data_IF_503527592554
#
_entry.id   IF_503527592554
#
_cell.length_a   1.000
_cell.length_b   1.000
_cell.length_c   1.000
_cell.angle_alpha   90.00
_cell.angle_beta   90.00
_cell.angle_gamma   90.00
#
_symmetry.space_group_name_H-M   'P 1'
#
loop_
_entity.id
_entity.type
_entity.pdbx_description
1 polymer ?
#
# COMPACT_ATOMS: atom_id res chain seq x y z
N UNK A 1 13.16 -2.96 1.89
CA UNK A 1 11.52 -3.51 2.18
C UNK A 1 11.48 -4.43 2.97
N UNK A 2 12.14 -5.83 3.23
CA UNK A 2 12.20 -6.84 4.26
C UNK A 2 12.11 -6.15 5.48
N UNK A 3 11.30 -6.75 6.45
CA UNK A 3 10.75 -6.39 7.72
C UNK A 3 9.70 -5.76 8.13
N UNK A 4 9.08 -5.66 9.33
CA UNK A 4 7.83 -4.81 9.74
C UNK A 4 8.17 -2.97 9.54
N UNK A 5 7.28 -2.50 9.34
CA UNK A 5 7.16 -0.91 9.37
C UNK A 5 6.38 -0.36 10.13
N UNK A 6 5.85 0.74 10.65
CA UNK A 6 5.20 0.57 11.34
C UNK A 6 5.10 2.31 11.50
N UNK A 7 3.64 3.34 11.39
CA UNK A 7 4.28 4.69 11.38
C UNK A 7 2.40 4.91 10.94
N UNK A 8 2.53 6.65 10.54
CA UNK A 8 1.08 6.86 10.11
C UNK A 8 1.34 7.70 8.80
N UNK A 9 0.52 8.04 8.53
CA UNK A 9 0.09 8.23 6.72
C UNK A 9 -1.04 9.33 6.60
N UNK A 10 -1.81 10.21 5.87
CA UNK A 10 -2.83 10.48 5.57
C UNK A 10 -3.65 10.27 4.15
N UNK A 11 -4.76 10.46 4.33
CA UNK A 11 -6.01 10.15 2.95
C UNK A 11 -6.13 11.10 2.59
N UNK A 12 -6.42 11.20 1.54
CA UNK A 12 -7.04 12.69 0.82
C UNK A 12 -8.39 11.77 -0.71
N UNK A 13 -9.57 12.65 -1.18
CA UNK A 13 -10.06 12.17 -2.19
C UNK A 13 -11.49 12.94 -2.16
N UNK A 14 -11.63 12.98 -3.66
CA UNK A 14 -12.40 14.01 -4.22
C UNK A 14 -14.03 13.54 -3.18
N UNK A 15 -14.17 12.34 -3.14
CA UNK A 15 -15.44 11.72 -2.57
C UNK A 15 -15.70 11.52 -1.14
N UNK A 16 -14.69 11.78 -0.26
CA UNK A 16 -14.12 11.47 1.02
C UNK A 16 -13.56 12.70 1.63
N UNK A 17 -13.66 13.02 3.29
CA UNK A 17 -13.47 13.88 4.11
C UNK A 17 -11.76 13.21 3.93
N UNK A 18 -10.86 14.37 4.35
CA UNK A 18 -9.36 14.41 4.55
C UNK A 18 -9.17 13.41 5.71
N UNK A 19 -8.39 12.40 6.18
CA UNK A 19 -8.14 11.59 7.20
C UNK A 19 -6.83 10.96 7.56
N UNK A 20 -6.40 10.92 8.83
CA UNK A 20 -4.84 10.45 9.05
C UNK A 20 -5.07 9.07 9.82
N UNK A 21 -4.40 7.91 9.11
CA UNK A 21 -4.47 6.64 9.43
C UNK A 21 -2.64 6.46 10.07
N UNK A 22 -3.15 5.30 10.94
CA UNK A 22 -1.86 4.58 11.79
C UNK A 22 -1.84 3.08 10.99
N UNK A 23 -0.37 2.39 10.29
CA UNK A 23 -0.32 1.47 9.68
C UNK A 23 0.87 1.09 10.14
N UNK A 24 0.67 -0.99 9.80
CA UNK A 24 1.64 -1.84 10.22
C UNK A 24 1.82 -2.22 8.80
N UNK A 25 2.96 -2.43 7.92
CA UNK A 25 3.78 -3.48 7.04
C UNK A 25 3.96 -4.20 7.21
N UNK A 26 4.37 -5.65 6.74
CA UNK A 26 5.35 -6.69 7.30
C UNK A 26 5.04 -7.23 5.83
N UNK A 27 7.01 -7.27 5.44
CA UNK A 27 6.85 -8.09 4.54
C UNK A 27 7.75 -9.09 4.91
N UNK A 28 8.09 -10.35 4.73
CA UNK A 28 8.91 -11.22 4.99
C UNK A 28 8.63 -12.54 3.62
N UNK A 29 10.10 -13.54 4.14
CA UNK A 29 10.33 -14.66 2.87
C UNK A 29 10.98 -15.91 3.72
N UNK A 30 10.28 -17.09 2.79
CA UNK A 30 11.22 -18.47 3.69
C UNK A 30 12.60 -18.59 2.84
N UNK A 31 12.92 -17.67 1.96
CA UNK A 31 14.02 -18.41 1.32
C UNK A 31 14.28 -17.81 -0.41
N UNK A 32 12.65 -18.18 -1.19
CA UNK A 32 12.54 -18.12 -2.66
C UNK A 32 12.21 -16.95 -2.75
N UNK A 33 12.17 -16.51 -4.06
CA UNK A 33 12.45 -14.94 -4.51
C UNK A 33 10.63 -14.47 -4.98
N UNK A 34 10.42 -14.74 -3.18
CA UNK A 34 9.50 -13.68 -3.16
C UNK A 34 9.03 -12.94 -1.78
N UNK A 35 8.72 -12.11 -1.29
CA UNK A 35 8.26 -11.43 -0.01
C UNK A 35 6.47 -11.88 -0.61
N UNK A 36 6.18 -12.50 0.99
CA UNK A 36 5.05 -12.32 1.85
C UNK A 36 4.77 -10.89 2.48
N UNK A 37 3.54 -10.04 1.69
CA UNK A 37 3.10 -8.93 2.15
C UNK A 37 1.67 -8.74 2.78
N UNK A 38 1.81 -8.63 4.14
CA UNK A 38 0.55 -8.02 5.07
C UNK A 38 0.48 -6.44 5.61
N UNK A 39 -0.71 -5.74 5.23
CA UNK A 39 -0.82 -4.82 5.37
C UNK A 39 -1.81 -4.83 6.47
N UNK A 40 -1.65 -4.01 7.66
CA UNK A 40 -3.18 -3.33 8.23
C UNK A 40 -3.66 -1.99 8.52
N UNK A 41 -4.14 -0.83 8.39
CA UNK A 41 -4.48 0.51 8.92
C UNK A 41 -5.50 0.58 9.64
N UNK A 42 -5.76 1.69 10.18
CA UNK A 42 -6.40 1.72 11.68
C UNK A 42 -6.39 3.54 11.40
N UNK A 43 -7.76 4.15 11.51
CA UNK A 43 -8.22 5.21 11.62
C UNK A 43 -7.98 5.83 12.74
N UNK A 44 -7.11 7.29 13.05
CA UNK A 44 -6.83 7.58 13.59
C UNK A 44 -7.02 9.10 14.12
N UNK A 45 -7.55 9.72 15.55
CA UNK A 45 -7.81 11.13 15.66
C UNK A 45 -6.57 12.08 15.37
N UNK A 46 -6.66 13.01 14.52
CA UNK A 46 -5.16 14.25 14.10
C UNK A 46 -5.11 14.69 15.73
N UNK A 47 -6.08 14.75 16.30
CA UNK A 47 -5.68 15.94 17.41
C UNK A 47 -5.09 15.26 18.63
N UNK A 48 -5.47 13.99 18.81
CA UNK A 48 -5.10 12.97 20.02
C UNK A 48 -4.07 12.02 19.41
N UNK A 49 -4.14 11.30 18.03
CA UNK A 49 -3.51 10.20 17.70
C UNK A 49 -4.43 8.91 18.15
N UNK A 50 -4.80 8.94 18.85
CA UNK A 50 -5.67 7.44 19.75
C UNK A 50 -6.36 6.93 17.91
N UNK A 51 -6.10 5.68 18.14
CA UNK A 51 -6.85 4.66 17.04
C UNK A 51 -8.58 4.76 17.47
N UNK A 52 -8.97 5.20 16.48
CA UNK A 52 -10.29 5.45 16.46
C UNK A 52 -11.14 3.98 15.65
N UNK A 53 -10.99 4.01 14.95
CA UNK A 53 -11.41 2.37 14.49
C UNK A 53 -10.18 1.50 13.48
N UNK A 54 -10.93 -0.06 13.04
CA UNK A 54 -9.98 -0.55 12.05
C UNK A 54 -10.51 0.20 10.64
N UNK A 55 -9.58 0.09 9.75
CA UNK A 55 -9.85 0.21 8.23
C UNK A 55 -9.20 -0.63 7.18
N UNK A 56 -8.33 -0.49 6.24
CA UNK A 56 -7.77 -1.32 5.25
C UNK A 56 -7.18 -2.48 5.92
N UNK A 57 -7.53 -3.60 4.79
CA UNK A 57 -6.38 -4.80 5.14
C UNK A 57 -5.78 -5.31 3.56
N UNK A 58 -4.91 -5.36 3.19
CA UNK A 58 -4.32 -5.88 1.71
C UNK A 58 -3.18 -6.80 2.60
N UNK A 59 -3.05 -7.98 1.44
CA UNK A 59 -2.06 -8.95 1.89
C UNK A 59 -1.63 -9.31 0.44
N UNK A 60 -0.80 -10.07 0.35
CA UNK A 60 -0.36 -11.00 -0.99
C UNK A 60 0.77 -11.37 -1.13
N UNK A 61 1.91 -11.42 -2.34
CA UNK A 61 3.02 -11.68 -2.92
C UNK A 61 3.31 -10.55 -3.80
N UNK A 62 5.04 -10.45 -3.16
CA UNK A 62 5.70 -9.60 -4.02
C UNK A 62 6.81 -10.62 -4.72
N UNK A 63 6.40 -10.70 -6.16
CA UNK A 63 7.77 -11.32 -6.81
C UNK A 63 8.61 -10.53 -7.38
N UNK A 64 9.69 -10.94 -7.30
CA UNK A 64 11.31 -10.42 -7.87
C UNK A 64 11.78 -11.36 -9.33
N UNK A 65 11.82 -10.28 -10.48
CA UNK A 65 12.39 -10.97 -11.43
C UNK A 65 13.29 -10.28 -11.80
N UNK A 66 14.45 -10.80 -12.67
CA UNK A 66 15.27 -9.93 -13.62
C UNK A 66 15.37 -8.65 -13.62
N UNK A 67 16.66 -8.09 -13.97
CA UNK A 67 16.77 -6.44 -14.19
C UNK A 67 15.70 -5.57 -13.37
N UNK A 68 15.57 -6.44 -11.81
CA UNK A 68 14.75 -5.39 -10.84
C UNK A 68 13.15 -5.34 -11.35
N UNK A 69 13.05 -5.94 -12.22
CA UNK A 69 11.01 -6.42 -12.49
C UNK A 69 10.69 -6.70 -11.57
N UNK A 70 9.37 -6.28 -10.92
CA UNK A 70 8.06 -6.44 -9.78
C UNK A 70 7.26 -6.88 -10.45
N UNK A 71 5.95 -7.77 -9.77
CA UNK A 71 5.17 -8.54 -9.50
C UNK A 71 4.56 -8.75 -8.30
N UNK A 72 3.24 -7.60 -8.28
CA UNK A 72 2.74 -7.80 -7.10
C UNK A 72 1.04 -8.72 -7.29
N UNK A 73 0.94 -9.20 -6.46
CA UNK A 73 -0.42 -10.26 -6.46
C UNK A 73 -0.74 -9.64 -5.07
N UNK A 74 -2.18 -9.19 -4.93
CA UNK A 74 -2.69 -8.78 -3.56
C UNK A 74 -4.39 -8.87 -3.36
N UNK A 75 -4.68 -9.05 -2.59
CA UNK A 75 -6.60 -9.32 -2.37
C UNK A 75 -6.63 -8.28 -0.80
N UNK A 76 -7.62 -7.01 -0.76
CA UNK A 76 -8.02 -6.40 0.00
C UNK A 76 -9.55 -7.24 0.85
N UNK A 77 -9.65 -6.73 1.89
CA UNK A 77 -10.53 -6.51 2.61
C UNK A 77 -11.92 -6.73 2.14
N UNK A 78 -11.74 -5.15 1.38
CA UNK A 78 -13.36 -4.64 0.67
C UNK A 78 -13.40 -5.81 -0.58
N UNK A 79 -12.58 -6.74 -1.15
CA UNK A 79 -13.35 -7.79 -2.18
C UNK A 79 -12.53 -7.10 -3.42
N UNK A 80 -11.34 -6.42 -3.52
CA UNK A 80 -11.01 -6.04 -4.50
C UNK A 80 -9.84 -7.48 -4.77
N UNK A 81 -9.37 -7.58 -5.62
CA UNK A 81 -7.81 -8.30 -6.13
C UNK A 81 -7.10 -7.66 -7.14
N UNK A 82 -5.69 -7.55 -7.09
CA UNK A 82 -4.92 -6.62 -8.15
C UNK A 82 -3.77 -7.70 -8.69
N UNK A 83 -3.26 -7.38 -9.58
CA UNK A 83 -2.30 -7.51 -9.94
C UNK A 83 -1.58 -6.25 -10.55
N UNK A 84 0.04 -5.99 -9.99
CA UNK A 84 1.08 -4.94 -9.95
C UNK A 84 1.78 -5.00 -10.81
N UNK A 85 2.74 -4.21 -11.75
CA UNK A 85 3.86 -4.89 -12.32
C UNK A 85 4.46 -2.97 -12.23
N UNK A 86 5.93 -2.97 -12.03
CA UNK A 86 6.80 -2.16 -11.79
C UNK A 86 8.44 -2.74 -12.23
N UNK A 87 9.20 -1.75 -11.57
CA UNK A 87 10.57 -1.60 -11.23
C UNK A 87 10.95 -1.34 -9.59
N UNK A 88 12.00 -1.95 -9.20
CA UNK A 88 12.56 -1.98 -8.26
C UNK A 88 13.98 -1.03 -8.49
N UNK A 89 14.66 0.18 -8.19
CA UNK A 89 15.55 0.86 -8.90
C UNK A 89 16.45 2.30 -7.99
N UNK A 90 17.48 1.62 -7.32
CA UNK A 90 17.89 3.29 -6.82
C UNK A 90 17.39 3.34 -5.46
N UNK A 91 16.54 1.98 -4.78
CA UNK A 91 16.31 2.12 -3.63
C UNK A 91 14.78 2.93 -3.45
N UNK A 92 14.59 2.71 -4.56
CA UNK A 92 12.79 3.18 -4.95
C UNK A 92 12.27 1.65 -5.51
N UNK A 93 10.72 1.98 -5.88
CA UNK A 93 9.86 0.67 -6.06
C UNK A 93 8.64 1.80 -6.63
N UNK A 94 8.76 1.75 -7.58
CA UNK A 94 7.58 2.20 -8.36
C UNK A 94 6.28 0.92 -9.43
N UNK A 95 5.22 0.90 -9.15
CA UNK A 95 4.56 0.04 -9.26
C UNK A 95 3.20 0.61 -9.93
N UNK A 96 2.52 0.06 -10.80
CA UNK A 96 1.28 0.73 -11.51
C UNK A 96 0.20 -0.82 -11.58
N UNK A 97 -1.03 -0.92 -10.86
CA UNK A 97 -2.48 -2.04 -11.44
C UNK A 97 -2.54 -2.28 -13.02
N UNK A 98 -2.41 -3.60 -13.37
CA UNK A 98 -2.43 -3.82 -15.00
C UNK A 98 -3.93 -4.36 -14.71
N UNK A 99 -4.30 -5.25 -13.36
CA UNK A 99 -5.76 -5.98 -13.36
C UNK A 99 -6.20 -5.77 -12.52
N UNK A 100 -7.58 -5.13 -12.41
CA UNK A 100 -8.05 -4.78 -10.95
C UNK A 100 -9.37 -5.42 -11.31
N UNK A 101 -9.89 -6.43 -10.53
CA UNK A 101 -10.91 -7.47 -10.22
C UNK A 101 -12.09 -7.42 -8.91
N UNK A 102 -13.37 -6.93 -8.83
CA UNK A 102 -14.26 -6.84 -7.69
C UNK A 102 -15.29 -8.02 -7.67
N UNK A 103 -15.39 -8.09 -6.24
CA UNK A 103 -16.88 -8.70 -5.81
C UNK A 103 -17.35 -7.71 -6.27
N UNK A 104 -18.95 -8.19 -6.12
CA UNK A 104 -20.18 -7.71 -6.32
C UNK A 104 -20.54 -6.65 -4.98
N UNK A 105 -20.37 -6.59 -4.53
CA UNK A 105 -20.77 -5.83 -3.03
C UNK A 105 -19.10 -4.61 -2.94
N UNK A 106 -18.00 -4.63 -3.66
CA UNK A 106 -16.61 -3.83 -3.50
C UNK A 106 -16.82 -2.81 -4.62
N UNK A 107 -16.63 -1.01 -3.46
CA UNK A 107 -16.54 -0.08 -4.09
C UNK A 107 -15.83 -0.04 -5.38
N UNK A 108 -16.26 1.26 -6.60
CA UNK A 108 -15.82 1.18 -7.72
C UNK A 108 -14.48 1.33 -7.39
N UNK A 109 -13.50 0.66 -7.61
CA UNK A 109 -12.09 1.02 -7.78
C UNK A 109 -11.50 0.38 -8.99
N UNK A 110 -10.23 1.22 -10.00
CA UNK A 110 -9.99 0.63 -11.33
C UNK A 110 -8.62 0.73 -11.69
N UNK A 111 -7.95 1.43 -10.87
CA UNK A 111 -6.31 1.62 -11.06
C UNK A 111 -5.69 2.35 -9.82
N UNK A 112 -4.60 1.89 -9.93
CA UNK A 112 -3.54 2.47 -8.59
C UNK A 112 -1.71 2.71 -8.94
N UNK A 113 -1.51 3.21 -8.47
CA UNK A 113 0.08 3.67 -8.70
C UNK A 113 0.78 3.85 -7.38
N UNK A 114 1.62 2.93 -6.91
CA UNK A 114 2.38 2.97 -5.82
C UNK A 114 4.42 3.32 -5.84
N UNK A 115 4.19 4.55 -5.00
CA UNK A 115 5.83 4.56 -5.12
C UNK A 115 6.20 4.51 -3.57
N UNK A 116 7.16 3.64 -3.75
CA UNK A 116 8.08 3.27 -2.34
C UNK A 116 9.39 3.98 -2.69
N UNK A 117 10.15 4.83 -1.18
CA UNK A 117 11.14 4.75 -0.95
C UNK A 117 11.50 4.91 -0.13
N UNK A 118 12.57 4.44 -0.20
CA UNK A 118 14.05 4.71 1.12
C UNK A 118 14.45 5.74 1.74
N UNK A 119 13.95 6.22 2.76
CA UNK A 119 14.30 7.94 2.92
C UNK A 119 14.97 7.97 4.09
N UNK A 120 16.30 8.15 4.85
CA UNK A 120 16.75 8.17 6.17
C UNK A 120 16.71 7.02 6.91
N UNK A 121 16.33 5.73 6.26
CA UNK A 121 16.30 4.62 7.15
C UNK A 121 14.93 3.90 6.81
N UNK A 122 13.54 5.12 6.91
CA UNK A 122 12.56 5.37 6.92
C UNK A 122 12.06 4.70 5.37
N UNK A 123 10.88 3.93 5.45
CA UNK A 123 9.79 3.66 4.18
C UNK A 123 8.97 5.18 4.14
N UNK A 124 8.93 5.44 2.94
CA UNK A 124 7.92 6.36 2.25
C UNK A 124 7.27 5.69 0.92
N UNK A 125 6.14 6.05 1.31
CA UNK A 125 5.25 5.97 0.08
C UNK A 125 4.03 6.46 -0.07
N UNK A 126 4.08 6.93 -1.59
CA UNK A 126 2.99 7.85 -2.08
C UNK A 126 1.80 6.85 -2.70
N UNK A 127 0.42 6.75 -2.64
CA UNK A 127 -0.63 5.61 -3.37
C UNK A 127 -1.62 6.82 -3.92
N UNK A 128 -1.74 6.81 -5.60
CA UNK A 128 -2.67 6.97 -6.74
C UNK A 128 -3.74 6.18 -6.90
N UNK A 129 -4.62 6.59 -7.03
CA UNK A 129 -6.30 5.77 -7.23
C UNK A 129 -7.00 6.23 -7.96
N UNK A 130 -7.64 5.71 -8.74
CA UNK A 130 -8.84 5.87 -9.55
C UNK A 130 -9.85 4.97 -9.22
N UNK A 131 -10.65 5.43 -8.95
CA UNK A 131 -11.59 5.10 -8.17
C UNK A 131 -13.21 6.26 -7.97
N UNK A 132 -14.64 5.41 -7.95
CA UNK A 132 -15.56 6.06 -7.98
C UNK A 132 -15.90 7.36 -8.86
N UNK A 133 -15.47 6.69 -10.67
CA UNK A 133 -15.49 7.32 -11.43
C UNK A 133 -14.84 8.92 -11.59
N UNK A 134 -13.37 9.10 -10.46
CA UNK A 134 -12.47 9.66 -10.46
C UNK A 134 -11.41 8.80 -11.08
N UNK A 135 -10.43 10.31 -12.52
CA UNK A 135 -9.26 9.46 -12.91
C UNK A 135 -8.00 9.23 -11.61
N UNK A 136 -6.99 8.45 -11.99
CA UNK A 136 -6.34 8.55 -11.45
C UNK A 136 -5.13 9.61 -10.95
N UNK A 137 -5.39 9.99 -9.43
CA UNK A 137 -4.96 11.23 -8.56
C UNK A 137 -4.50 10.73 -7.20
N UNK A 138 -3.81 11.49 -6.47
CA UNK A 138 -3.55 11.05 -5.13
C UNK A 138 -4.75 11.25 -4.31
N UNK A 139 -4.22 9.74 -3.09
CA UNK A 139 -5.02 9.32 -2.35
C UNK A 139 -4.43 8.78 -1.43
N UNK A 140 -3.31 8.38 -0.64
CA UNK A 140 -2.66 7.90 0.39
C UNK A 140 -1.34 8.51 0.42
N UNK A 141 -0.59 8.82 1.48
CA UNK A 141 0.64 8.93 1.45
C UNK A 141 0.92 8.53 3.17
N UNK A 142 2.40 7.88 3.46
CA UNK A 142 2.72 7.36 4.85
C UNK A 142 4.53 7.62 5.04
N UNK A 143 4.59 7.67 6.92
CA UNK A 143 5.78 7.61 6.38
C UNK A 143 6.01 6.43 7.63
N UNK A 144 6.63 5.42 7.35
CA UNK A 144 7.02 4.10 8.12
C UNK A 144 8.45 3.80 8.84
N UNK A 145 8.41 3.74 9.65
CA UNK A 145 9.75 3.88 10.41
C UNK A 145 9.68 1.89 11.15
N UNK A 146 11.12 1.74 11.08
CA UNK A 146 11.35 0.33 10.92
C UNK A 146 10.96 -0.47 12.30
N UNK A 147 10.10 -1.23 12.61
CA UNK A 147 9.97 -1.87 13.87
C UNK A 147 10.87 -3.04 14.11
N UNK A 148 11.86 -2.81 14.73
CA UNK A 148 12.72 -3.78 15.46
C UNK A 148 14.09 -3.54 14.17
N UNK A 149 15.20 -4.34 15.02
CA UNK A 149 16.59 -4.14 13.91
C UNK A 149 16.87 -5.38 14.11
#
# INVERSE_FOLDING_TARGET
>A
MLGTWQGNGHGDYPTIDKFEFGQELIFTHDGRPFFHYFARSWIIDPETGEKVRDAALETGFVRFRPEGEVEWVMTHNTGIVEVWYGKAEGGKLDLTTDAVARTETAKEYTAGKRLYGNVEGDLLYAFDMAAMGQALQPHLWARLKRVNK
#
